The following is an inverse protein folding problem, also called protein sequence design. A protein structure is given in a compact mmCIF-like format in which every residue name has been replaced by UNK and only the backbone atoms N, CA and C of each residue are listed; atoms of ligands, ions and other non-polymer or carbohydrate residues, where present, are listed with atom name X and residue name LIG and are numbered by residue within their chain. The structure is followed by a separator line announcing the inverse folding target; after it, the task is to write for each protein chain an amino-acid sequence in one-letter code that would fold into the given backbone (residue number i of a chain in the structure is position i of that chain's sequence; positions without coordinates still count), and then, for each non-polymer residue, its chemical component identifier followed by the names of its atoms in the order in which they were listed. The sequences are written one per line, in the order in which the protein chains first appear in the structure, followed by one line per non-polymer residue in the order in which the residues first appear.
data_IF_417494204175
#
_entry.id   IF_417494204175
#
_cell.length_a   1.000
_cell.length_b   1.000
_cell.length_c   1.000
_cell.angle_alpha   90.00
_cell.angle_beta   90.00
_cell.angle_gamma   90.00
#
_symmetry.space_group_name_H-M   'P 1'
#
loop_
_entity.id
_entity.type
_entity.pdbx_description
1 polymer ?
#
# COMPACT_ATOMS: atom_id res chain seq x y z
N UNK A 1 -7.64 -6.61 7.42
CA UNK A 1 -6.31 -5.74 6.66
C UNK A 1 -6.95 -4.80 6.07
N UNK A 2 -5.82 -3.89 6.34
CA UNK A 2 -6.10 -2.57 5.64
C UNK A 2 -6.17 -2.14 4.22
N UNK A 3 -7.19 -1.56 3.63
CA UNK A 3 -6.68 -1.60 2.46
C UNK A 3 -6.35 0.23 1.85
N UNK A 4 -5.97 0.35 1.08
CA UNK A 4 -6.03 1.89 0.61
C UNK A 4 -6.21 1.68 -0.94
N UNK A 5 -6.58 3.56 -1.18
CA UNK A 5 -7.52 3.58 -2.29
C UNK A 5 -6.56 4.69 -3.30
N UNK A 6 -6.18 4.02 -4.31
CA UNK A 6 -5.22 5.37 -4.92
C UNK A 6 -6.20 6.38 -5.91
N UNK A 7 -5.93 7.87 -5.26
CA UNK A 7 -6.64 8.57 -4.96
C UNK A 7 -7.27 9.29 -6.31
N UNK A 8 -6.29 9.02 -7.50
CA UNK A 8 -6.41 9.17 -9.06
C UNK A 8 -6.96 8.13 -10.00
N UNK A 9 -6.17 7.15 -9.67
CA UNK A 9 -7.10 5.64 -10.32
C UNK A 9 -8.50 4.88 -9.52
N UNK A 10 -8.38 5.15 -8.31
CA UNK A 10 -9.55 4.30 -7.44
C UNK A 10 -9.15 2.97 -7.23
N UNK A 11 -8.03 2.53 -7.77
CA UNK A 11 -7.55 0.96 -7.47
C UNK A 11 -7.05 1.04 -6.00
N UNK A 12 -6.91 -0.45 -5.70
CA UNK A 12 -7.26 -0.75 -4.34
C UNK A 12 -5.68 -1.44 -4.08
N UNK A 13 -5.20 -0.91 -3.02
CA UNK A 13 -3.85 -1.57 -2.48
C UNK A 13 -3.89 -1.81 -1.54
N UNK A 14 -2.76 -2.29 -0.98
CA UNK A 14 -2.70 -2.45 0.32
C UNK A 14 -1.34 -3.19 1.16
N UNK A 15 -1.08 -1.72 2.37
CA UNK A 15 -0.12 -1.76 2.69
C UNK A 15 0.88 -2.95 3.52
N UNK A 16 2.03 -3.66 2.81
CA UNK A 16 2.31 -4.85 3.51
C UNK A 16 3.54 -4.25 4.57
N UNK A 17 4.20 -3.26 4.21
CA UNK A 17 5.13 -3.16 5.84
C UNK A 17 5.72 -1.68 5.57
N UNK A 18 6.03 -0.44 6.82
CA UNK A 18 6.76 0.49 6.56
C UNK A 18 7.55 0.34 7.19
N UNK A 19 8.01 -0.92 7.84
CA UNK A 19 9.60 -1.61 8.45
C UNK A 19 10.52 -2.04 7.36
N UNK A 20 10.91 -1.89 6.61
CA UNK A 20 11.95 -2.63 5.67
C UNK A 20 13.07 -1.71 5.09
N UNK A 21 13.94 -2.15 4.40
CA UNK A 21 15.86 -0.95 4.04
C UNK A 21 15.90 -1.79 2.62
N UNK A 22 16.45 -1.22 1.70
CA UNK A 22 16.26 -0.91 0.39
C UNK A 22 17.89 -0.56 0.74
N UNK A 23 18.77 -2.03 -0.29
CA UNK A 23 20.08 -1.73 -0.01
C UNK A 23 20.54 -0.95 -2.23
N UNK A 24 21.28 0.15 -2.12
CA UNK A 24 21.47 0.83 -3.01
C UNK A 24 22.92 1.49 -3.26
N UNK A 25 23.49 1.27 -4.14
CA UNK A 25 24.95 1.80 -4.67
C UNK A 25 25.53 1.35 -3.15
N UNK A 26 25.00 0.24 -2.31
CA UNK A 26 26.07 0.06 -1.27
C UNK A 26 25.77 0.49 0.05
N UNK A 27 24.50 1.29 -0.49
CA UNK A 27 24.13 1.77 1.25
C UNK A 27 22.71 1.17 1.48
N UNK A 28 22.37 1.52 2.89
CA UNK A 28 21.24 0.88 3.15
C UNK A 28 20.36 2.33 3.13
N UNK A 29 18.94 2.07 3.17
CA UNK A 29 18.09 3.07 3.03
C UNK A 29 16.70 2.76 3.57
N UNK A 30 16.32 3.64 4.61
CA UNK A 30 14.66 2.97 5.00
C UNK A 30 14.02 4.08 4.65
N UNK A 31 12.75 3.95 5.56
CA UNK A 31 11.79 5.11 5.60
C UNK A 31 10.72 4.93 4.42
N UNK A 32 10.36 3.75 3.75
CA UNK A 32 9.42 3.80 2.49
C UNK A 32 8.48 2.91 3.28
N UNK A 33 7.19 2.81 1.95
CA UNK A 33 5.89 2.41 2.71
C UNK A 33 5.95 1.34 1.52
N UNK A 34 6.08 -0.26 1.65
CA UNK A 34 5.81 -0.95 0.40
C UNK A 34 4.61 -1.56 0.63
N UNK A 35 4.01 -1.55 -0.38
CA UNK A 35 2.46 -1.71 -1.11
C UNK A 35 2.47 -2.80 -2.01
N UNK A 36 1.51 -3.27 -1.88
CA UNK A 36 0.85 -4.37 -3.22
C UNK A 36 -0.86 -3.86 -3.50
N UNK A 37 -0.29 -4.38 -4.62
CA UNK A 37 -2.01 -4.26 -5.68
C UNK A 37 -2.87 -4.89 -5.13
N UNK A 38 -4.00 -5.03 -5.40
CA UNK A 38 -5.01 -5.62 -4.57
C UNK A 38 -5.86 -6.05 -6.29
N UNK A 39 -5.07 -5.48 -7.33
CA UNK A 39 -6.02 -5.83 -8.58
C UNK A 39 -5.03 -6.52 -9.79
N UNK A 40 -5.49 -7.00 -10.41
CA UNK A 40 -4.19 -7.71 -11.55
C UNK A 40 -3.14 -6.50 -12.01
N UNK A 41 -1.75 -6.09 -12.30
CA UNK A 41 -1.42 -5.08 -12.47
C UNK A 41 -0.36 -5.59 -13.00
N UNK A 42 -0.17 -5.71 -14.61
CA UNK A 42 1.03 -5.91 -15.60
C UNK A 42 2.46 -5.33 -15.18
N UNK A 43 2.44 -4.41 -14.89
CA UNK A 43 3.72 -3.62 -14.32
C UNK A 43 4.43 -4.19 -13.04
N UNK A 44 3.62 -5.22 -12.24
CA UNK A 44 4.66 -5.25 -11.22
C UNK A 44 3.15 -5.59 -9.87
N UNK A 45 3.36 -6.14 -8.86
CA UNK A 45 2.51 -6.42 -8.03
C UNK A 45 2.95 -5.29 -6.59
N UNK A 46 4.20 -5.57 -6.76
CA UNK A 46 4.82 -4.67 -5.15
C UNK A 46 5.53 -3.39 -5.32
N UNK A 47 5.40 -2.49 -4.35
CA UNK A 47 5.64 -0.81 -5.08
C UNK A 47 6.77 -0.32 -3.49
N UNK A 48 7.37 0.38 -3.93
CA UNK A 48 7.59 1.09 -2.61
C UNK A 48 7.22 2.66 -2.38
N UNK A 49 7.16 3.39 -1.90
CA UNK A 49 7.14 5.20 -1.90
C UNK A 49 7.56 5.47 -0.63
N UNK A 50 7.71 7.15 -0.84
CA UNK A 50 8.23 7.32 0.81
C UNK A 50 7.29 7.47 1.23
N UNK A 51 6.68 8.05 2.97
CA UNK A 51 5.15 7.61 3.48
C UNK A 51 4.81 9.22 2.93
N UNK A 52 5.48 10.57 2.69
CA UNK A 52 5.02 11.14 2.19
C UNK A 52 4.19 11.12 0.73
N UNK A 53 5.30 10.34 0.11
CA UNK A 53 4.48 10.16 -1.16
C UNK A 53 3.07 9.42 -1.01
N UNK A 54 3.27 8.42 -0.65
CA UNK A 54 2.60 7.32 -0.19
C UNK A 54 0.81 8.18 0.61
N UNK A 55 0.81 8.68 1.46
CA UNK A 55 0.20 9.30 2.15
C UNK A 55 -1.07 10.77 1.47
N UNK A 56 0.08 11.25 0.45
CA UNK A 56 -0.36 12.25 -0.59
C UNK A 56 -1.35 11.56 -1.61
N UNK A 57 -1.30 10.36 -2.46
CA UNK A 57 -1.36 9.76 -2.94
C UNK A 57 -2.85 8.77 -2.57
N UNK A 58 -2.56 8.04 -1.58
CA UNK A 58 -3.33 7.28 -1.22
C UNK A 58 -4.48 8.03 0.24
N UNK A 59 -5.74 7.02 -0.15
CA UNK A 59 -6.25 7.61 1.01
C UNK A 59 -6.98 6.00 1.73
N UNK A 60 -6.94 6.33 2.97
CA UNK A 60 -7.55 4.58 3.73
C UNK A 60 -8.61 4.72 3.34
N UNK A 61 -9.30 2.96 3.22
CA UNK A 61 -10.43 2.34 2.55
C UNK A 61 -10.83 2.05 3.96
N UNK A 62 -12.40 1.51 3.25
CA UNK A 62 -12.99 0.96 4.62
C UNK A 62 -12.82 -0.63 4.27
N UNK A 63 -12.60 -0.76 6.04
CA UNK A 63 -12.05 -2.59 5.84
C UNK A 63 -13.47 -3.08 5.41
N UNK A 64 -14.14 -3.37 4.41
CA UNK A 64 -15.55 -4.19 4.45
C UNK A 64 -15.77 -5.41 5.23
N UNK A 65 -14.84 -5.85 5.69
CA UNK A 65 -15.45 -6.98 6.43
C UNK A 65 -15.91 -6.64 7.00
N UNK A 66 -15.39 -5.97 7.74
CA UNK A 66 -15.58 -5.46 9.10
C UNK A 66 -17.25 -5.28 8.69
N UNK A 67 -17.69 -5.53 8.82
CA UNK A 67 -18.97 -5.89 8.46
C UNK A 67 -19.17 -6.68 8.51
N UNK A 68 -19.26 -6.64 8.52
CA UNK A 68 -20.14 -7.66 7.76
C UNK A 68 -20.35 -8.71 8.41
N UNK A 69 -19.75 -8.89 9.05
CA UNK A 69 -19.81 -10.12 9.50
C UNK A 69 -20.81 -9.90 10.89
N UNK A 70 -20.42 -9.52 10.85
CA UNK A 70 -21.11 -9.72 11.65
C UNK A 70 -22.59 -9.65 11.37
N UNK A 71 -22.84 -9.22 10.61
CA UNK A 71 -23.79 -9.78 10.58
C UNK A 71 -24.42 -10.60 10.73
N UNK A 72 -24.14 -10.83 10.86
CA UNK A 72 -24.90 -11.58 11.33
C UNK A 72 -24.83 -11.99 11.69
#
# INVERSE_FOLDING_TARGET
MKKYIHKKTGRLYRMVTDNFMIKENGEWRRGFILYETLYENPDGRFFARTPEDFYENFEEGKEEETNIDNKE
#
